data_IF_336328535861
#
_entry.id   IF_336328535861
#
_cell.length_a   1.000
_cell.length_b   1.000
_cell.length_c   1.000
_cell.angle_alpha   90.00
_cell.angle_beta   90.00
_cell.angle_gamma   90.00
#
_symmetry.space_group_name_H-M   'P 1'
#
loop_
_entity.id
_entity.type
_entity.pdbx_description
1 polymer ?
#
# COMPACT_ATOMS: atom_id res chain seq x y z
N UNK A 1 16.33 -6.36 24.39
CA UNK A 1 16.66 -6.45 23.15
C UNK A 1 17.49 -4.72 22.96
N UNK A 2 18.90 -5.14 22.44
CA UNK A 2 19.39 -4.06 22.06
C UNK A 2 19.67 -3.47 20.79
N UNK A 3 20.02 -2.18 20.09
CA UNK A 3 20.22 -1.66 18.92
C UNK A 3 20.42 -2.96 18.18
N UNK A 4 21.45 -3.52 18.02
CA UNK A 4 22.12 -4.61 16.92
C UNK A 4 20.96 -5.82 16.90
N UNK A 5 20.39 -6.52 17.88
CA UNK A 5 19.66 -6.93 18.31
C UNK A 5 18.39 -6.78 17.14
N UNK A 6 17.93 -5.82 17.15
CA UNK A 6 16.98 -4.99 16.71
C UNK A 6 16.84 -5.40 15.62
N UNK A 7 17.63 -4.73 14.81
CA UNK A 7 17.95 -4.67 13.38
C UNK A 7 18.31 -6.09 12.78
N UNK A 8 18.67 -7.19 13.35
CA UNK A 8 18.80 -8.40 13.15
C UNK A 8 17.66 -9.00 12.98
N UNK A 9 16.90 -8.81 13.85
CA UNK A 9 15.27 -9.12 13.87
C UNK A 9 14.58 -8.37 12.99
N UNK A 10 14.39 -7.07 12.71
CA UNK A 10 14.07 -6.61 11.54
C UNK A 10 14.62 -7.36 9.71
N UNK A 11 15.98 -7.45 9.78
CA UNK A 11 16.12 -7.98 8.49
C UNK A 11 15.82 -9.30 8.48
N UNK A 12 15.28 -10.35 9.33
CA UNK A 12 14.97 -11.92 9.72
C UNK A 12 13.49 -11.85 9.39
N UNK A 13 12.64 -10.41 9.42
CA UNK A 13 11.06 -10.67 8.93
C UNK A 13 11.55 -10.27 8.01
N UNK A 14 12.33 -8.91 7.07
CA UNK A 14 11.66 -8.56 5.80
C UNK A 14 12.37 -9.64 5.18
N UNK A 15 13.34 -10.67 5.67
CA UNK A 15 13.83 -11.62 4.64
C UNK A 15 12.63 -13.09 4.39
N UNK A 16 11.63 -13.71 5.81
CA UNK A 16 10.62 -13.80 5.92
C UNK A 16 9.79 -13.39 4.51
N UNK A 17 9.25 -12.49 5.07
CA UNK A 17 8.51 -11.71 3.97
C UNK A 17 8.57 -11.67 2.40
N UNK A 18 9.63 -11.42 2.52
CA UNK A 18 10.17 -11.63 0.67
C UNK A 18 9.90 -13.13 0.61
N UNK A 19 10.48 -14.04 0.85
CA UNK A 19 10.69 -15.61 0.70
C UNK A 19 8.89 -15.83 0.41
N UNK A 20 8.21 -15.22 1.42
CA UNK A 20 6.40 -15.55 1.84
C UNK A 20 5.83 -15.05 0.79
N UNK A 21 6.28 -13.97 -0.27
CA UNK A 21 5.38 -12.77 -0.62
C UNK A 21 6.10 -12.34 -1.46
N UNK A 22 6.83 -13.30 -2.84
CA UNK A 22 7.87 -12.80 -4.03
C UNK A 22 7.43 -11.73 -4.71
N UNK A 23 5.98 -10.93 -4.19
CA UNK A 23 5.52 -10.07 -5.01
C UNK A 23 5.59 -8.46 -4.52
N UNK A 24 5.42 -8.66 -3.43
CA UNK A 24 5.38 -7.09 -2.25
C UNK A 24 5.82 -6.77 -1.76
N UNK A 25 7.38 -6.93 -2.26
CA UNK A 25 9.00 -5.95 -1.75
C UNK A 25 9.89 -6.15 -2.80
N UNK A 26 10.11 -5.15 -3.88
CA UNK A 26 11.11 -5.27 -4.09
C UNK A 26 11.65 -6.43 -4.98
N UNK A 27 10.59 -6.63 -6.52
CA UNK A 27 11.39 -7.95 -7.04
C UNK A 27 12.39 -6.88 -8.05
N UNK A 28 13.81 -7.62 -7.98
CA UNK A 28 14.91 -7.24 -8.65
C UNK A 28 14.02 -6.77 -10.67
N UNK A 29 13.69 -7.31 -10.80
CA UNK A 29 12.34 -6.87 -12.25
C UNK A 29 11.69 -5.50 -12.02
N UNK A 30 11.49 -4.82 -10.79
CA UNK A 30 11.31 -3.61 -11.00
C UNK A 30 12.50 -2.48 -11.11
N UNK A 31 12.73 -2.73 -12.27
CA UNK A 31 13.08 -1.28 -13.43
C UNK A 31 12.25 0.11 -13.30
N UNK A 32 12.62 0.56 -12.60
CA UNK A 32 12.05 2.52 -12.28
C UNK A 32 11.15 2.84 -11.61
N UNK A 33 11.29 3.94 -11.50
CA UNK A 33 9.62 4.76 -10.90
C UNK A 33 8.31 4.13 -11.17
N UNK A 34 8.25 3.32 -10.88
CA UNK A 34 6.56 3.26 -10.56
C UNK A 34 6.17 2.96 -9.12
N UNK A 35 4.84 3.45 -8.80
CA UNK A 35 4.37 3.78 -7.53
C UNK A 35 3.63 2.18 -7.30
N UNK A 36 3.51 2.05 -6.32
CA UNK A 36 3.33 0.58 -5.66
C UNK A 36 1.95 0.25 -6.54
N UNK A 37 0.97 1.25 -6.42
CA UNK A 37 -0.35 1.18 -6.96
C UNK A 37 -0.84 2.02 -7.77
N UNK A 38 -1.53 1.48 -8.58
CA UNK A 38 -2.51 2.40 -9.75
C UNK A 38 -3.43 3.23 -9.27
N UNK A 39 -3.45 4.25 -10.14
CA UNK A 39 -4.71 5.18 -9.95
C UNK A 39 -5.10 5.59 -11.39
N UNK A 40 -6.27 4.90 -11.46
CA UNK A 40 -6.91 4.97 -12.52
C UNK A 40 -7.06 6.33 -13.36
N UNK A 41 -7.56 7.17 -12.58
CA UNK A 41 -8.40 8.77 -13.06
C UNK A 41 -7.35 9.42 -13.55
N UNK A 42 -5.88 9.34 -13.24
CA UNK A 42 -4.75 10.06 -13.53
C UNK A 42 -3.89 8.93 -14.47
N UNK A 43 -4.29 7.90 -15.02
CA UNK A 43 -3.49 6.91 -15.63
C UNK A 43 -2.23 6.68 -15.20
N UNK A 44 -1.87 6.58 -13.50
CA UNK A 44 -0.61 6.49 -13.16
C UNK A 44 -0.47 4.32 -13.11
N UNK A 45 0.38 4.34 -13.88
CA UNK A 45 0.70 2.76 -13.73
C UNK A 45 1.31 2.29 -12.33
N UNK A 46 0.85 1.18 -12.21
CA UNK A 46 1.25 0.81 -10.54
C UNK A 46 0.76 -0.72 -10.47
N UNK A 47 1.66 -1.87 -9.55
CA UNK A 47 1.83 -3.39 -9.40
C UNK A 47 0.56 -3.87 -8.61
N UNK A 48 -0.36 -2.67 -8.21
CA UNK A 48 -1.34 -3.05 -6.98
C UNK A 48 -2.86 -2.96 -8.11
N UNK A 49 -3.54 -3.35 -7.73
CA UNK A 49 -4.83 -2.94 -8.39
C UNK A 49 -5.38 -1.38 -7.67
N UNK A 50 -6.17 -0.75 -8.90
CA UNK A 50 -5.91 1.10 -8.59
C UNK A 50 -7.09 1.07 -7.35
N UNK A 51 -7.10 2.88 -6.73
CA UNK A 51 -7.28 2.65 -5.71
C UNK A 51 -9.35 2.60 -5.52
N UNK A 52 -9.65 3.02 -6.85
CA UNK A 52 -11.34 2.85 -7.30
C UNK A 52 -11.72 1.46 -7.51
N UNK A 53 -10.61 1.00 -7.65
CA UNK A 53 -11.18 -0.61 -8.29
C UNK A 53 -11.40 -1.28 -6.96
N UNK A 54 -10.49 -1.11 -5.75
CA UNK A 54 -10.72 -1.82 -4.45
C UNK A 54 -11.82 -1.01 -3.80
N UNK A 55 -11.87 0.44 -3.94
CA UNK A 55 -13.36 1.25 -2.54
C UNK A 55 -14.59 0.82 -3.67
N UNK A 56 -14.73 0.11 -4.57
CA UNK A 56 -15.82 -0.60 -5.33
C UNK A 56 -15.55 -1.82 -4.90
N UNK A 57 -14.87 -2.70 -5.16
CA UNK A 57 -15.15 -4.23 -4.91
C UNK A 57 -15.44 -4.56 -3.57
N UNK A 58 -14.75 -3.89 -2.62
CA UNK A 58 -15.18 -3.76 -1.03
C UNK A 58 -16.25 -2.79 -0.68
N UNK A 59 -16.58 -2.06 -1.35
CA UNK A 59 -17.93 -1.62 -0.91
C UNK A 59 -17.59 -0.32 -0.15
N UNK A 60 -16.26 0.06 -0.20
CA UNK A 60 -15.94 0.77 0.99
C UNK A 60 -16.69 2.32 1.29
N UNK A 61 -17.48 2.56 0.51
CA UNK A 61 -18.17 3.62 0.31
C UNK A 61 -19.27 3.75 1.58
N UNK A 62 -19.90 2.26 1.71
CA UNK A 62 -20.49 2.67 3.29
C UNK A 62 -19.92 3.10 4.51
N UNK A 63 -18.66 2.88 4.81
CA UNK A 63 -18.08 3.21 5.65
C UNK A 63 -17.91 4.63 5.50
N UNK A 64 -17.60 5.42 4.78
CA UNK A 64 -17.65 7.04 4.48
C UNK A 64 -18.37 7.95 5.35
N UNK A 65 -18.13 8.60 6.39
CA UNK A 65 -18.68 9.44 7.06
C UNK A 65 -17.62 10.68 7.12
N UNK A 66 -18.64 11.73 6.64
CA UNK A 66 -17.97 13.36 7.30
C UNK A 66 -17.78 13.69 8.17
N UNK A 67 -17.96 13.01 9.14
CA UNK A 67 -18.16 13.21 11.02
C UNK A 67 -16.47 12.65 11.41
N UNK A 68 -16.46 11.31 10.54
CA UNK A 68 -15.71 10.47 11.42
C UNK A 68 -14.06 10.87 10.77
N UNK A 69 -13.39 10.40 11.96
CA UNK A 69 -11.80 10.49 11.36
C UNK A 69 -11.40 9.33 10.78
N UNK A 70 -10.62 8.76 10.34
CA UNK A 70 -10.21 7.85 9.72
C UNK A 70 -8.72 7.44 9.96
N UNK A 71 -8.44 6.34 9.86
CA UNK A 71 -6.77 6.13 9.64
C UNK A 71 -6.52 5.18 8.92
N UNK A 72 -5.35 5.29 7.93
CA UNK A 72 -5.21 4.85 7.10
C UNK A 72 -3.42 4.04 7.05
N UNK A 73 -3.40 2.93 7.69
CA UNK A 73 -2.01 2.55 7.98
C UNK A 73 -1.32 1.90 7.01
N UNK A 74 -0.35 1.99 6.50
CA UNK A 74 0.39 1.99 5.25
C UNK A 74 -0.11 2.69 4.56
N UNK A 75 -0.31 3.62 4.51
CA UNK A 75 -0.91 4.93 2.98
C UNK A 75 -0.06 4.90 1.90
N UNK A 76 1.21 4.49 2.14
CA UNK A 76 2.06 4.99 0.87
C UNK A 76 2.37 6.08 0.96
N UNK A 77 1.89 6.83 -0.64
CA UNK A 77 1.75 7.58 -1.37
C UNK A 77 0.50 8.37 -0.95
N UNK A 78 -0.59 7.61 -0.32
CA UNK A 78 -1.60 8.66 0.24
C UNK A 78 -3.32 8.66 -1.24
N UNK A 79 -2.70 7.62 -2.09
CA UNK A 79 -4.03 7.52 -3.07
C UNK A 79 -5.44 6.97 -2.39
N UNK A 80 -5.02 6.07 -1.65
CA UNK A 80 -6.75 6.08 -0.83
C UNK A 80 -7.17 6.88 0.00
N UNK A 81 -6.44 7.19 0.94
CA UNK A 81 -7.34 8.91 1.38
C UNK A 81 -7.51 10.16 0.17
N UNK A 82 -7.04 10.18 -0.72
CA UNK A 82 -6.97 11.17 -1.40
C UNK A 82 -8.53 10.40 -2.08
N UNK A 83 -8.03 8.92 -2.53
CA UNK A 83 -9.65 8.98 -3.44
C UNK A 83 -10.64 9.31 -2.58
N UNK A 84 -10.62 8.47 -1.34
CA UNK A 84 -11.95 8.21 -0.67
C UNK A 84 -12.09 9.22 0.16
N UNK A 85 -11.57 10.06 0.35
CA UNK A 85 -11.91 11.64 0.96
C UNK A 85 -12.69 12.74 -0.59
N UNK A 86 -12.78 12.00 -1.58
CA UNK A 86 -13.17 12.75 -2.15
C UNK A 86 -14.68 12.38 -2.46
N UNK A 87 -14.89 10.98 -1.92
CA UNK A 87 -16.80 11.18 -1.57
C UNK A 87 -17.44 12.09 -0.93
#
# INVERSE_FOLDING_TARGET
MTEPELHQEIERIIQLEREANPRTYNSDDIQGDQCYQAYERINLPGYRWSVEKRIREYNLSRLYSPTASVIDIGSNVGFFVAEFGMH
#
